data_IF_224817814231
#
_entry.id   IF_224817814231
#
_cell.length_a   1.000
_cell.length_b   1.000
_cell.length_c   1.000
_cell.angle_alpha   90.00
_cell.angle_beta   90.00
_cell.angle_gamma   90.00
#
_symmetry.space_group_name_H-M   'P 1'
#
loop_
_entity.id
_entity.type
_entity.pdbx_description
1 polymer ?
#
# COMPACT_ATOMS: atom_id res chain seq x y z
N UNK A 1 -25.81 -11.39 65.54
CA UNK A 1 -25.19 -10.71 65.87
C UNK A 1 -24.37 -10.00 65.23
N UNK A 2 -24.33 -8.53 65.00
CA UNK A 2 -24.24 -7.24 64.68
C UNK A 2 -23.87 -7.19 63.01
N UNK A 3 -23.75 -6.15 62.25
CA UNK A 3 -24.37 -4.68 62.48
C UNK A 3 -24.70 -4.15 60.97
N UNK A 4 -25.58 -3.48 60.93
CA UNK A 4 -26.18 -2.23 59.87
C UNK A 4 -25.30 -1.56 60.15
N UNK A 5 -24.86 -0.78 58.51
CA UNK A 5 -24.67 0.39 58.29
C UNK A 5 -24.25 0.64 56.46
N UNK A 6 -25.04 1.40 56.19
CA UNK A 6 -25.72 2.91 56.11
C UNK A 6 -24.66 3.52 56.28
N UNK A 7 -23.85 4.16 54.78
CA UNK A 7 -24.83 5.74 54.25
C UNK A 7 -24.21 6.01 53.22
N UNK A 8 -24.71 6.61 51.71
CA UNK A 8 -24.82 7.52 51.30
C UNK A 8 -23.31 8.70 51.64
N UNK A 9 -22.35 8.67 50.30
CA UNK A 9 -21.87 9.89 50.12
C UNK A 9 -21.63 10.12 48.62
N UNK A 10 -22.26 11.23 48.01
CA UNK A 10 -21.80 12.04 46.94
C UNK A 10 -21.72 13.49 47.12
N UNK A 11 -20.63 14.10 47.17
CA UNK A 11 -21.11 15.52 46.81
C UNK A 11 -20.53 15.91 45.01
N UNK A 12 -21.28 16.29 44.23
CA UNK A 12 -21.20 16.94 43.14
C UNK A 12 -20.73 18.39 43.37
N UNK A 13 -19.40 18.44 42.46
CA UNK A 13 -18.39 19.27 42.72
C UNK A 13 -18.32 19.54 40.95
N UNK A 14 -19.90 20.29 40.74
CA UNK A 14 -19.33 21.83 39.72
C UNK A 14 -17.92 22.14 38.77
N UNK A 15 -18.00 21.32 37.73
CA UNK A 15 -17.69 22.14 36.54
C UNK A 15 -17.65 23.18 36.20
N UNK A 16 -16.79 24.32 35.87
CA UNK A 16 -16.87 25.80 35.66
C UNK A 16 -17.10 26.05 34.37
N UNK A 17 -17.99 26.93 33.95
CA UNK A 17 -19.29 27.02 32.63
C UNK A 17 -17.79 27.58 32.06
N UNK A 18 -17.25 27.15 30.98
CA UNK A 18 -16.53 28.14 29.77
C UNK A 18 -17.61 28.45 28.87
N UNK A 19 -16.94 30.08 29.31
CA UNK A 19 -17.25 31.44 28.44
C UNK A 19 -17.16 30.62 26.69
N UNK A 20 -18.21 31.12 26.48
CA UNK A 20 -18.26 31.02 24.70
C UNK A 20 -17.54 32.22 24.07
N UNK A 21 -16.30 31.94 23.69
CA UNK A 21 -15.22 33.04 22.98
C UNK A 21 -15.39 32.71 21.60
N UNK A 22 -16.43 33.43 20.94
CA UNK A 22 -16.44 33.48 19.54
C UNK A 22 -15.00 33.46 18.86
N UNK A 23 -15.00 32.72 18.26
CA UNK A 23 -13.63 32.66 17.76
C UNK A 23 -13.80 33.36 15.87
N UNK A 24 -13.58 34.46 16.12
CA UNK A 24 -13.42 35.13 14.53
C UNK A 24 -13.00 34.47 13.65
N UNK A 25 -13.99 34.36 12.44
CA UNK A 25 -13.01 33.48 11.38
C UNK A 25 -12.40 34.24 10.65
N UNK A 26 -11.24 34.48 10.61
CA UNK A 26 -10.18 35.24 10.10
C UNK A 26 -9.58 34.48 8.89
N UNK A 27 -10.34 34.79 7.69
CA UNK A 27 -9.85 34.04 6.43
C UNK A 27 -9.02 34.69 5.96
N UNK A 28 -7.96 34.30 6.35
CA UNK A 28 -6.93 34.39 5.59
C UNK A 28 -6.50 33.63 4.54
N UNK A 29 -6.60 34.63 3.20
CA UNK A 29 -6.53 34.25 2.21
C UNK A 29 -5.27 34.30 1.68
N UNK A 30 -4.47 32.77 1.72
CA UNK A 30 -2.89 32.93 0.96
C UNK A 30 -2.91 32.80 -0.04
N UNK A 31 -3.18 34.28 -0.72
CA UNK A 31 -2.77 34.34 -1.97
C UNK A 31 -1.28 34.01 -2.24
N UNK A 32 -0.88 32.86 -2.87
CA UNK A 32 0.03 32.82 -3.43
C UNK A 32 0.34 33.67 -4.58
N UNK A 33 1.28 34.41 -4.51
CA UNK A 33 1.44 35.33 -6.28
C UNK A 33 2.16 34.58 -6.37
N UNK A 34 2.78 33.83 -8.16
CA UNK A 34 3.47 33.96 -8.33
C UNK A 34 4.31 35.02 -9.15
N UNK A 35 5.34 35.24 -8.57
CA UNK A 35 6.49 36.67 -8.81
C UNK A 35 6.58 35.76 -10.08
N UNK A 36 5.76 35.86 -11.18
CA UNK A 36 6.41 35.54 -13.31
C UNK A 36 7.16 37.06 -13.14
N UNK A 37 8.63 37.36 -13.15
CA UNK A 37 9.14 38.46 -13.54
C UNK A 37 8.79 38.57 -14.94
N UNK A 38 8.45 39.29 -15.27
CA UNK A 38 7.81 40.26 -16.50
C UNK A 38 9.17 40.60 -16.71
N UNK A 39 10.34 40.45 -18.38
CA UNK A 39 10.96 41.48 -18.30
C UNK A 39 10.33 42.33 -19.64
N UNK A 40 11.07 43.37 -18.76
CA UNK A 40 10.69 44.87 -20.14
C UNK A 40 11.46 44.69 -21.34
N UNK A 41 10.28 44.57 -22.34
CA UNK A 41 11.17 45.30 -23.43
C UNK A 41 11.37 46.37 -23.79
N UNK A 42 12.69 46.68 -24.79
CA UNK A 42 12.75 48.03 -24.71
C UNK A 42 12.98 48.51 -25.73
N UNK A 43 11.90 48.87 -27.01
CA UNK A 43 11.97 49.03 -28.55
C UNK A 43 12.49 50.19 -28.97
N UNK A 44 14.09 49.71 -29.13
CA UNK A 44 15.07 51.15 -30.20
C UNK A 44 14.54 51.36 -31.42
N UNK A 45 13.55 52.45 -31.62
CA UNK A 45 13.05 52.79 -33.21
C UNK A 45 14.44 53.91 -33.62
N UNK A 46 14.77 53.02 -34.33
CA UNK A 46 15.92 53.98 -35.30
C UNK A 46 15.00 54.71 -36.93
N UNK A 47 15.05 56.10 -36.97
CA UNK A 47 14.50 56.51 -37.71
C UNK A 47 15.80 56.96 -38.85
N UNK A 48 15.35 55.94 -39.91
CA UNK A 48 16.19 56.75 -41.55
C UNK A 48 15.29 56.85 -42.21
N UNK A 49 15.63 57.56 -43.04
CA UNK A 49 14.19 58.16 -44.08
C UNK A 49 14.51 58.06 -45.83
N UNK A 50 13.70 58.12 -46.46
CA UNK A 50 14.48 58.30 -47.95
C UNK A 50 13.31 56.82 -48.54
N UNK A 51 12.58 57.35 -49.30
CA UNK A 51 12.00 57.18 -50.82
C UNK A 51 12.04 55.47 -51.28
N UNK A 52 9.96 55.09 -51.69
CA UNK A 52 10.26 54.46 -52.74
C UNK A 52 11.22 53.46 -53.41
N UNK A 53 10.09 52.00 -53.42
CA UNK A 53 11.03 50.74 -53.96
C UNK A 53 10.35 49.60 -53.74
N UNK A 54 9.62 48.98 -54.63
CA UNK A 54 8.71 47.46 -54.59
C UNK A 54 9.57 46.50 -53.82
N UNK A 55 9.01 45.38 -52.53
CA UNK A 55 8.75 44.13 -52.26
C UNK A 55 10.44 43.73 -52.52
N UNK A 56 10.74 42.85 -50.88
CA UNK A 56 10.56 41.82 -51.33
C UNK A 56 9.98 40.84 -50.07
N UNK A 57 9.17 39.64 -50.59
CA UNK A 57 8.87 38.69 -49.84
C UNK A 57 9.29 38.22 -48.67
N UNK A 58 8.78 38.90 -47.54
CA UNK A 58 9.10 38.40 -45.98
C UNK A 58 9.28 36.90 -46.16
N UNK A 59 9.87 35.72 -46.32
CA UNK A 59 9.73 34.45 -45.83
C UNK A 59 10.25 34.90 -44.09
N UNK A 60 9.20 35.16 -43.24
CA UNK A 60 9.42 34.90 -41.70
C UNK A 60 9.76 33.57 -41.45
N UNK A 61 11.09 33.30 -41.05
CA UNK A 61 12.15 32.13 -40.55
C UNK A 61 10.72 32.44 -39.14
N UNK A 62 10.33 31.58 -38.87
CA UNK A 62 9.53 31.50 -37.33
C UNK A 62 10.94 30.10 -36.67
N UNK A 63 12.10 31.14 -36.25
CA UNK A 63 12.67 30.55 -35.30
C UNK A 63 12.03 29.90 -34.09
N UNK A 64 12.08 28.33 -34.40
CA UNK A 64 11.21 28.06 -33.18
C UNK A 64 12.05 27.95 -31.63
N UNK A 65 12.53 28.93 -30.97
CA UNK A 65 12.78 28.81 -29.96
C UNK A 65 12.50 27.56 -28.91
N UNK A 66 12.96 26.66 -28.76
CA UNK A 66 12.45 25.32 -27.77
C UNK A 66 12.74 26.03 -26.77
N UNK A 67 11.59 25.87 -25.99
CA UNK A 67 11.62 26.76 -24.28
C UNK A 67 12.15 25.10 -23.47
N UNK A 68 13.37 25.08 -23.15
CA UNK A 68 13.85 23.92 -22.29
C UNK A 68 13.29 24.73 -20.57
N UNK A 69 12.43 23.59 -20.38
CA UNK A 69 11.73 23.97 -19.25
C UNK A 69 12.90 22.87 -18.41
N UNK A 70 13.62 22.92 -17.28
CA UNK A 70 14.56 22.20 -16.57
C UNK A 70 13.42 21.56 -15.70
N UNK A 71 12.79 20.60 -16.43
CA UNK A 71 11.81 19.14 -15.18
C UNK A 71 13.23 18.81 -14.71
N UNK A 72 13.51 18.89 -13.36
CA UNK A 72 14.54 18.28 -13.18
C UNK A 72 13.61 16.86 -13.16
N UNK A 73 14.38 15.66 -13.79
CA UNK A 73 13.74 14.61 -13.61
C UNK A 73 14.34 14.45 -11.95
N UNK A 74 13.28 14.01 -11.69
CA UNK A 74 13.30 13.21 -10.21
C UNK A 74 14.47 11.89 -10.33
N UNK A 75 15.55 12.10 -9.32
CA UNK A 75 16.25 10.90 -9.51
C UNK A 75 16.01 9.70 -8.84
N UNK A 76 16.35 8.52 -9.84
CA UNK A 76 15.67 7.09 -9.83
C UNK A 76 15.90 7.02 -8.34
N UNK A 77 14.82 6.94 -7.95
CA UNK A 77 14.76 6.27 -6.60
C UNK A 77 15.46 5.19 -6.50
N UNK A 78 16.43 4.65 -5.73
CA UNK A 78 16.52 2.88 -6.11
C UNK A 78 15.85 2.07 -5.48
N UNK A 79 14.91 1.66 -6.38
CA UNK A 79 13.61 0.68 -5.97
C UNK A 79 14.56 -0.65 -5.43
N UNK A 80 14.24 -0.24 -3.84
CA UNK A 80 14.89 -1.50 -2.86
C UNK A 80 13.91 -3.13 -3.73
N UNK A 81 14.62 -3.67 -4.05
CA UNK A 81 14.04 -4.74 -4.58
C UNK A 81 13.40 -5.66 -3.32
N UNK A 82 12.26 -6.35 -3.04
CA UNK A 82 12.13 -6.87 -2.22
C UNK A 82 12.66 -8.23 -2.34
N UNK A 83 13.06 -8.40 -0.88
CA UNK A 83 13.37 -9.90 -0.48
C UNK A 83 12.60 -10.97 -1.05
N UNK A 84 13.14 -12.25 -2.01
CA UNK A 84 12.37 -12.92 -1.82
C UNK A 84 12.63 -14.32 -0.81
N UNK A 85 11.60 -14.97 -0.32
CA UNK A 85 11.91 -16.35 1.02
C UNK A 85 11.25 -17.22 -0.34
N UNK A 86 11.66 -18.53 0.33
CA UNK A 86 11.52 -20.02 -0.27
C UNK A 86 10.95 -20.51 0.75
N UNK A 87 10.32 -21.75 0.43
CA UNK A 87 9.52 -22.40 1.57
C UNK A 87 10.67 -22.79 2.72
N UNK A 88 11.54 -23.17 2.61
CA UNK A 88 11.84 -23.38 3.82
C UNK A 88 12.37 -22.50 4.67
N UNK A 89 12.50 -20.62 4.40
CA UNK A 89 12.53 -19.82 4.96
C UNK A 89 11.28 -19.65 5.36
N UNK A 90 10.47 -19.37 5.26
CA UNK A 90 8.78 -19.20 5.63
C UNK A 90 8.36 -20.50 7.11
N UNK A 91 9.01 -21.82 6.45
CA UNK A 91 8.60 -23.01 7.66
C UNK A 91 9.58 -22.32 8.70
N UNK A 92 11.19 -22.13 8.58
CA UNK A 92 11.56 -21.97 9.82
C UNK A 92 11.06 -20.43 10.60
N UNK A 93 10.23 -19.80 9.92
CA UNK A 93 9.53 -18.34 10.65
C UNK A 93 8.50 -19.16 11.21
N UNK A 94 7.91 -19.47 10.41
CA UNK A 94 6.79 -20.85 11.47
C UNK A 94 7.25 -21.89 12.60
N UNK A 95 7.83 -21.98 12.49
CA UNK A 95 8.90 -22.91 13.76
C UNK A 95 9.32 -21.97 15.04
N UNK A 96 9.81 -21.01 14.54
CA UNK A 96 10.58 -19.90 15.18
C UNK A 96 10.09 -18.79 15.41
N UNK A 97 8.63 -18.48 15.41
CA UNK A 97 8.17 -17.37 15.50
C UNK A 97 8.56 -16.19 16.12
N UNK A 98 9.68 -15.16 15.37
CA UNK A 98 10.70 -13.93 15.53
C UNK A 98 9.49 -12.49 15.88
N UNK A 99 9.53 -12.38 16.81
CA UNK A 99 9.23 -10.92 17.40
C UNK A 99 9.58 -9.92 15.68
N UNK A 100 10.43 -9.85 15.24
CA UNK A 100 11.24 -8.79 14.04
C UNK A 100 10.46 -9.09 12.91
N UNK A 101 9.78 -10.36 12.20
CA UNK A 101 9.17 -10.18 11.63
C UNK A 101 7.87 -10.89 11.46
N UNK A 102 7.21 -10.76 10.05
CA UNK A 102 5.83 -10.60 10.06
C UNK A 102 4.98 -11.42 9.09
N UNK A 103 4.15 -12.26 9.36
CA UNK A 103 4.07 -12.86 8.07
C UNK A 103 2.53 -12.57 7.64
N UNK A 104 2.52 -12.25 6.25
CA UNK A 104 0.90 -11.08 5.79
C UNK A 104 0.82 -12.01 4.92
N UNK A 105 -0.80 -13.05 4.72
CA UNK A 105 -1.89 -12.68 3.98
C UNK A 105 -2.50 -12.43 3.45
N UNK A 106 -3.00 -11.84 1.57
CA UNK A 106 -3.03 -10.83 1.50
C UNK A 106 -4.01 -11.06 0.36
N UNK A 107 -4.57 -12.85 0.67
CA UNK A 107 -5.72 -13.08 0.34
C UNK A 107 -7.07 -12.77 1.01
N UNK A 108 -8.21 -12.57 0.36
CA UNK A 108 -9.66 -12.14 0.89
C UNK A 108 -9.98 -13.19 2.24
N UNK A 109 -10.58 -12.65 3.11
CA UNK A 109 -10.75 -13.29 4.42
C UNK A 109 -11.54 -15.08 4.36
N UNK A 110 -12.30 -14.92 3.08
CA UNK A 110 -12.98 -16.19 3.00
C UNK A 110 -11.71 -17.21 2.39
N UNK A 111 -10.95 -16.87 1.75
CA UNK A 111 -9.85 -17.91 1.50
C UNK A 111 -8.89 -18.06 2.64
N UNK A 112 -8.33 -17.16 3.86
CA UNK A 112 -7.96 -17.08 5.01
C UNK A 112 -8.06 -17.81 6.14
N UNK A 113 -9.94 -18.04 5.94
CA UNK A 113 -10.36 -18.64 6.73
C UNK A 113 -10.40 -20.16 6.80
N UNK A 114 -10.47 -20.29 5.77
CA UNK A 114 -10.20 -21.86 5.37
C UNK A 114 -9.23 -22.73 5.04
N UNK A 115 -7.83 -22.24 5.06
CA UNK A 115 -6.67 -22.34 5.15
C UNK A 115 -6.12 -21.34 5.09
N UNK A 116 -4.79 -21.22 6.02
CA UNK A 116 -3.49 -20.33 5.86
C UNK A 116 -2.65 -21.11 6.68
N UNK A 117 -0.93 -20.03 6.32
CA UNK A 117 0.32 -20.84 6.91
C UNK A 117 -0.13 -20.04 7.85
N UNK A 118 0.57 -21.11 9.56
CA UNK A 118 0.37 -20.81 10.51
C UNK A 118 1.11 -19.15 10.97
N UNK A 119 1.06 -18.63 12.05
CA UNK A 119 1.25 -17.21 12.68
C UNK A 119 1.19 -16.10 11.69
N UNK A 120 0.31 -16.36 10.21
CA UNK A 120 -0.08 -15.43 9.17
C UNK A 120 -1.13 -14.25 9.76
N UNK A 121 -1.00 -12.90 9.40
CA UNK A 121 -1.67 -11.71 9.46
C UNK A 121 -2.80 -11.80 7.89
N UNK A 122 -3.51 -11.73 7.97
CA UNK A 122 -4.78 -11.28 6.73
C UNK A 122 -4.90 -10.04 6.90
N UNK A 123 -4.70 -10.00 5.55
CA UNK A 123 -4.95 -7.91 5.09
C UNK A 123 -5.00 -8.27 3.59
N UNK A 124 -6.22 -8.28 3.37
CA UNK A 124 -6.50 -8.61 2.53
C UNK A 124 -6.40 -7.25 1.32
N UNK A 125 -5.36 -7.51 -0.09
CA UNK A 125 -4.68 -6.27 -1.30
C UNK A 125 -6.30 -6.42 -1.67
N UNK A 126 -7.05 -7.07 -2.47
CA UNK A 126 -8.47 -7.05 -3.74
C UNK A 126 -8.90 -5.88 -2.67
N UNK A 127 -9.67 -5.97 -2.06
CA UNK A 127 -10.95 -5.90 -1.30
C UNK A 127 -10.26 -4.59 -0.28
N UNK A 128 -8.91 -4.09 0.31
CA UNK A 128 -8.37 -3.49 0.93
C UNK A 128 -7.31 -2.64 0.54
N UNK A 129 -7.19 -2.06 -0.82
CA UNK A 129 -5.30 -1.70 -1.12
C UNK A 129 -4.91 -0.83 -0.26
N UNK A 130 -5.60 0.07 0.69
CA UNK A 130 -5.20 0.82 1.36
C UNK A 130 -5.08 0.82 2.38
N UNK A 131 -5.02 -0.26 3.11
CA UNK A 131 -5.08 -1.08 4.03
C UNK A 131 -3.58 -0.51 4.71
N UNK A 132 -2.50 -0.88 4.37
CA UNK A 132 -0.63 -0.75 4.73
C UNK A 132 -0.57 0.88 4.75
N UNK A 133 -1.48 1.61 4.11
CA UNK A 133 -1.31 3.27 4.33
C UNK A 133 -1.89 4.22 4.89
N UNK A 134 -2.88 3.40 5.69
CA UNK A 134 -3.83 3.99 6.94
C UNK A 134 -3.54 4.64 7.91
N UNK A 135 -3.47 5.25 9.01
CA UNK A 135 -2.70 5.42 10.14
C UNK A 135 -2.83 4.34 10.98
N UNK A 136 -2.21 3.92 11.88
CA UNK A 136 -2.04 2.71 12.96
C UNK A 136 -3.55 2.39 13.87
N UNK A 137 -4.25 3.78 14.00
CA UNK A 137 -5.34 3.82 14.89
C UNK A 137 -6.55 3.09 13.98
N UNK A 138 -6.63 3.88 12.70
CA UNK A 138 -8.06 3.27 11.89
C UNK A 138 -8.03 2.04 11.20
N UNK A 139 -6.19 1.44 11.06
CA UNK A 139 -6.08 0.63 10.78
C UNK A 139 -6.91 -0.80 12.01
N UNK A 140 -6.41 -0.35 13.20
CA UNK A 140 -6.62 -1.43 14.23
C UNK A 140 -8.47 -1.01 14.35
N UNK A 141 -8.64 -0.03 14.31
CA UNK A 141 -10.54 -0.27 13.95
C UNK A 141 -10.70 -1.00 12.91
N UNK A 142 -10.27 -0.91 11.77
CA UNK A 142 -10.93 -1.63 10.36
C UNK A 142 -10.23 -3.58 10.36
N UNK A 143 -9.12 -3.64 11.00
CA UNK A 143 -8.65 -5.19 11.21
C UNK A 143 -8.98 -6.31 12.49
N UNK A 144 -8.96 -5.39 13.33
CA UNK A 144 -9.27 -5.61 14.24
C UNK A 144 -7.94 -5.98 15.39
N UNK A 145 -6.62 -5.96 14.79
CA UNK A 145 -5.32 -6.15 15.57
C UNK A 145 -4.24 -4.60 14.97
N UNK A 146 -3.12 -4.74 15.84
CA UNK A 146 -2.36 -3.83 15.82
C UNK A 146 -1.48 -3.73 14.36
N UNK A 147 -1.53 -2.70 13.53
CA UNK A 147 -0.78 -2.68 12.14
C UNK A 147 0.59 -2.76 13.08
N UNK A 148 0.86 -3.44 11.43
CA UNK A 148 2.54 -4.06 11.71
C UNK A 148 3.66 -2.95 11.67
N UNK A 149 4.30 -3.00 12.66
CA UNK A 149 5.70 -1.72 12.60
C UNK A 149 6.15 -1.66 11.74
N UNK A 150 6.69 -0.35 10.96
CA UNK A 150 7.23 0.21 9.94
C UNK A 150 9.13 -0.30 9.91
N UNK A 151 9.64 -1.02 11.45
CA UNK A 151 10.83 -1.40 11.42
C UNK A 151 10.93 -2.97 11.26
N UNK A 152 9.62 -3.74 11.34
CA UNK A 152 9.99 -4.84 11.20
C UNK A 152 10.06 -5.73 9.68
N UNK A 153 10.43 -6.39 9.78
CA UNK A 153 10.21 -7.16 8.34
C UNK A 153 9.16 -8.21 7.93
N UNK A 154 8.69 -7.24 6.77
CA UNK A 154 7.43 -7.75 6.44
C UNK A 154 7.33 -8.72 4.87
N UNK A 155 6.91 -10.26 5.51
CA UNK A 155 6.83 -10.67 4.51
C UNK A 155 5.44 -11.37 3.75
N UNK A 156 5.20 -11.26 2.70
CA UNK A 156 3.66 -11.08 2.00
C UNK A 156 3.47 -12.58 1.05
N UNK A 157 2.68 -13.12 1.14
CA UNK A 157 2.19 -14.65 -0.05
C UNK A 157 0.63 -13.66 0.11
N UNK A 158 0.29 -14.68 -0.57
CA UNK A 158 -0.83 -14.66 -1.08
C UNK A 158 -1.64 -16.27 -1.87
N UNK A 159 -2.08 -16.50 -2.88
CA UNK A 159 -2.40 -17.83 -3.62
C UNK A 159 -1.40 -18.45 -4.40
N UNK A 160 -0.85 -17.73 -5.16
CA UNK A 160 0.18 -18.17 -6.06
C UNK A 160 1.14 -17.05 -6.90
N UNK A 161 1.50 -16.00 -5.68
CA UNK A 161 2.49 -15.04 -5.91
C UNK A 161 2.57 -13.85 -6.43
N UNK A 162 1.14 -13.48 -7.08
CA UNK A 162 0.68 -12.31 -7.80
C UNK A 162 0.28 -11.12 -7.18
N UNK A 163 0.13 -11.65 -6.06
CA UNK A 163 -0.97 -10.25 -5.10
C UNK A 163 0.16 -9.99 -4.15
N UNK A 164 1.38 -10.87 -3.75
CA UNK A 164 2.25 -10.63 -2.64
C UNK A 164 2.93 -9.89 -3.55
N UNK A 165 3.38 -9.79 -4.76
CA UNK A 165 4.16 -8.86 -5.38
C UNK A 165 3.25 -6.82 -4.98
N UNK A 166 2.39 -7.34 -5.81
CA UNK A 166 1.96 -6.19 -5.73
C UNK A 166 1.63 -5.42 -4.37
N UNK A 167 1.42 -6.03 -3.01
CA UNK A 167 1.16 -5.86 -1.72
C UNK A 167 2.68 -5.25 -0.75
N UNK A 168 3.87 -6.21 -1.42
CA UNK A 168 5.17 -5.79 -1.65
C UNK A 168 5.49 -4.42 -2.05
N UNK A 169 5.13 -3.90 -2.99
CA UNK A 169 4.92 -2.46 -3.57
C UNK A 169 4.05 -1.44 -2.78
N UNK A 170 2.99 -1.90 -2.17
CA UNK A 170 2.09 -0.99 -1.31
C UNK A 170 2.96 -0.99 -0.31
N UNK A 171 3.72 -1.73 0.54
CA UNK A 171 4.30 -1.36 1.21
C UNK A 171 5.75 -0.99 1.58
N UNK A 172 6.29 -0.50 0.52
CA UNK A 172 7.42 0.02 -0.02
C UNK A 172 6.99 1.28 0.39
N UNK A 173 5.74 1.73 -0.12
CA UNK A 173 5.35 3.25 -0.85
C UNK A 173 4.58 3.53 0.84
N UNK A 174 4.24 2.65 1.67
CA UNK A 174 3.51 2.61 3.19
C UNK A 174 4.88 3.17 3.96
N UNK A 175 6.09 3.33 3.64
CA UNK A 175 7.33 3.28 4.40
C UNK A 175 7.89 2.31 4.90
N UNK A 176 7.41 0.81 4.69
CA UNK A 176 8.13 -0.07 5.16
C UNK A 176 9.54 -0.04 4.43
N UNK A 177 10.81 -0.96 5.22
CA UNK A 177 11.76 -0.56 5.12
C UNK A 177 12.43 -2.18 4.24
N UNK A 178 11.56 -3.36 5.34
CA UNK A 178 12.24 -4.83 5.05
C UNK A 178 11.03 -5.43 4.70
N UNK A 179 10.86 -5.26 3.62
CA UNK A 179 9.87 -6.27 2.88
C UNK A 179 10.37 -6.74 2.33
N UNK A 180 9.96 -8.29 2.17
CA UNK A 180 10.00 -9.79 1.58
C UNK A 180 8.78 -9.86 0.64
N UNK A 181 8.90 -11.45 0.00
CA UNK A 181 7.63 -12.07 -0.65
C UNK A 181 8.34 -13.25 -0.94
N UNK A 182 7.05 -13.93 -0.92
CA UNK A 182 6.97 -15.46 -1.08
C UNK A 182 6.19 -16.18 -2.18
N UNK A 183 6.98 -16.02 -3.55
CA UNK A 183 6.73 -16.23 -4.73
C UNK A 183 5.85 -17.64 -4.97
N UNK A 184 6.32 -18.51 -4.11
CA UNK A 184 5.48 -19.95 -3.88
C UNK A 184 4.19 -19.64 -3.32
N UNK A 185 4.02 -18.90 -2.36
CA UNK A 185 2.77 -18.56 -1.97
C UNK A 185 2.31 -19.96 -1.35
N UNK A 186 0.86 -19.75 -0.93
CA UNK A 186 -0.05 -21.01 -0.30
C UNK A 186 -0.02 -22.27 -1.22
N UNK A 187 -0.06 -21.99 -2.74
CA UNK A 187 -0.18 -23.55 -3.26
C UNK A 187 1.96 -24.05 -2.97
N UNK A 188 2.61 -23.25 -3.03
CA UNK A 188 3.96 -23.81 -2.93
C UNK A 188 3.69 -24.74 -1.55
N UNK A 189 3.42 -24.11 -0.19
CA UNK A 189 3.25 -24.35 1.25
C UNK A 189 2.66 -25.74 1.24
N UNK A 190 1.04 -25.57 0.19
CA UNK A 190 0.51 -26.67 0.26
C UNK A 190 0.83 -27.92 -0.58
N UNK A 191 1.82 -27.91 -1.39
CA UNK A 191 2.32 -28.60 -2.31
C UNK A 191 3.35 -29.33 -1.56
N UNK A 192 4.26 -28.48 -1.09
CA UNK A 192 5.18 -29.49 -0.21
C UNK A 192 4.95 -29.77 1.34
N UNK A 193 3.74 -29.65 1.79
CA UNK A 193 3.24 -30.54 2.86
C UNK A 193 3.44 -29.86 4.04
N UNK A 194 3.53 -28.01 4.44
CA UNK A 194 3.42 -27.37 4.99
C UNK A 194 2.85 -27.60 6.29
N UNK A 195 3.02 -27.14 7.27
CA UNK A 195 2.38 -27.65 8.60
C UNK A 195 0.50 -27.10 8.54
N UNK A 196 0.24 -27.58 9.08
CA UNK A 196 -1.61 -27.51 8.51
C UNK A 196 -1.56 -27.40 7.43
N UNK A 197 -1.64 -27.84 6.75
CA UNK A 197 -2.03 -28.79 5.10
C UNK A 197 -2.76 -30.19 5.40
N UNK A 198 -3.52 -29.96 3.85
CA UNK A 198 -4.61 -31.68 4.37
C UNK A 198 -4.00 -32.68 3.53
N UNK A 199 -2.89 -32.05 2.52
CA UNK A 199 -1.76 -32.66 1.56
C UNK A 199 -1.11 -33.11 1.98
N UNK A 200 -0.07 -34.50 2.25
CA UNK A 200 1.04 -34.88 2.89
C UNK A 200 2.15 -34.53 1.42
N UNK A 201 3.37 -34.03 1.71
CA UNK A 201 4.05 -34.22 0.56
C UNK A 201 4.65 -34.72 -0.35
N UNK A 202 3.70 -34.20 -1.83
CA UNK A 202 3.66 -34.70 -2.89
C UNK A 202 5.38 -35.45 -3.63
N UNK A 203 5.56 -37.11 -3.66
CA UNK A 203 6.35 -37.35 -4.03
C UNK A 203 6.27 -36.63 -5.25
N UNK A 204 7.98 -35.64 -5.59
CA UNK A 204 8.13 -35.71 -7.03
C UNK A 204 8.45 -37.03 -8.24
N UNK A 205 7.47 -37.03 -9.02
CA UNK A 205 7.64 -38.68 -9.82
C UNK A 205 5.87 -38.95 -9.91
N UNK A 206 4.67 -38.52 -9.24
CA UNK A 206 3.46 -39.33 -9.65
C UNK A 206 2.65 -38.52 -10.26
N UNK A 207 2.84 -39.04 -11.67
CA UNK A 207 1.52 -38.01 -12.67
C UNK A 207 0.11 -38.28 -11.97
N UNK A 208 -0.14 -37.02 -12.34
CA UNK A 208 -1.50 -36.90 -11.70
C UNK A 208 -2.75 -37.78 -11.78
N UNK A 209 -3.27 -38.31 -10.76
CA UNK A 209 -4.41 -39.40 -11.00
C UNK A 209 -5.48 -39.10 -11.38
N UNK A 210 -5.65 -39.52 -12.62
CA UNK A 210 -7.15 -39.10 -13.35
C UNK A 210 -8.30 -39.25 -12.07
N UNK A 211 -9.33 -38.12 -12.63
CA UNK A 211 -10.72 -37.94 -11.79
C UNK A 211 -11.43 -39.40 -12.46
N UNK A 212 -11.81 -40.59 -11.69
CA UNK A 212 -12.76 -41.50 -11.73
C UNK A 212 -13.37 -40.98 -12.03
N UNK A 213 -14.12 -40.66 -13.69
CA UNK A 213 -15.61 -40.47 -14.14
C UNK A 213 -16.00 -41.67 -13.94
N UNK A 214 -16.89 -41.86 -12.71
CA UNK A 214 -17.82 -42.87 -12.28
C UNK A 214 -19.15 -42.79 -13.59
N UNK A 215 -18.48 -44.30 -13.96
CA UNK A 215 -19.36 -44.99 -15.26
C UNK A 215 -20.71 -44.83 -14.48
N UNK A 216 -21.60 -44.30 -14.90
CA UNK A 216 -23.12 -44.50 -14.66
C UNK A 216 -23.74 -45.73 -15.51
N UNK A 217 -23.61 -46.55 -14.58
CA UNK A 217 -24.50 -47.82 -14.63
C UNK A 217 -25.50 -47.66 -15.56
N UNK A 218 -26.15 -47.86 -17.19
CA UNK A 218 -27.61 -47.51 -17.17
C UNK A 218 -28.38 -48.95 -17.40
N UNK A 219 -28.90 -48.85 -16.43
CA UNK A 219 -29.75 -50.33 -16.07
C UNK A 219 -31.18 -49.78 -16.36
N UNK A 220 -32.14 -50.05 -17.68
CA UNK A 220 -33.59 -49.77 -17.36
C UNK A 220 -33.63 -50.34 -19.05
N UNK A 221 -34.54 -51.90 -18.07
CA UNK A 221 -35.60 -52.47 -18.86
C UNK A 221 -35.60 -52.52 -20.62
#
# INVERSE_FOLDING_TARGET
MAAKRATKWMPALVAPERSLLRVGRASRRVAVVPTAGYKTVSVSVSRWGGAMGLGPRAQTQVQGQRRWYSVEEPKPVEERKSRAYEFEDIQAIVEDPKDTTVLIDVREPTEYFTNAIPTALNIPITSQPDALLLPPEEFADRFGFSKPPLSKEVVFYCKAGVRSAAAAQIAKKAGYTSVGEYKGSWLDWERRGGVGTKTGPKREGQPGGRADTKEIGESNK
#
